data_IF_948540248646
#
_entry.id   IF_948540248646
#
_cell.length_a   1.000
_cell.length_b   1.000
_cell.length_c   1.000
_cell.angle_alpha   90.00
_cell.angle_beta   90.00
_cell.angle_gamma   90.00
#
_symmetry.space_group_name_H-M   'P 1'
#
loop_
_entity.id
_entity.type
_entity.pdbx_description
1 polymer ?
#
# COMPACT_ATOMS: atom_id res chain seq x y z
N UNK A 1 18.24 -10.51 -13.70
CA UNK A 1 17.54 -10.54 -12.39
C UNK A 1 16.29 -10.48 -12.45
N UNK A 2 15.44 -11.34 -11.09
CA UNK A 2 14.29 -11.13 -11.08
C UNK A 2 13.65 -9.57 -10.70
N UNK A 3 12.61 -9.58 -11.19
CA UNK A 3 11.79 -7.81 -10.87
C UNK A 3 11.75 -7.72 -9.31
N UNK A 4 11.69 -8.91 -8.67
CA UNK A 4 11.51 -8.60 -7.01
C UNK A 4 12.13 -8.62 -6.58
N UNK A 5 13.87 -9.04 -6.83
CA UNK A 5 14.69 -8.26 -5.68
C UNK A 5 15.32 -6.99 -6.31
N UNK A 6 14.36 -5.83 -7.26
CA UNK A 6 14.83 -4.61 -7.24
C UNK A 6 13.79 -3.64 -6.42
N UNK A 7 12.37 -3.98 -6.44
CA UNK A 7 11.33 -3.28 -6.13
C UNK A 7 11.60 -3.50 -4.30
N UNK A 8 12.35 -2.44 -3.47
CA UNK A 8 12.29 -2.64 -2.20
C UNK A 8 11.04 -2.75 -1.36
N UNK A 9 10.42 -3.65 -1.14
CA UNK A 9 9.68 -4.52 -0.35
C UNK A 9 10.09 -5.45 0.77
N UNK A 10 9.50 -4.87 1.83
CA UNK A 10 9.52 -5.51 3.29
C UNK A 10 8.60 -5.97 4.03
N UNK A 11 8.36 -7.41 4.79
CA UNK A 11 7.71 -7.85 4.71
C UNK A 11 7.42 -7.66 6.59
N UNK A 12 5.96 -7.12 6.96
CA UNK A 12 5.92 -6.76 8.42
C UNK A 12 5.90 -7.83 9.41
N UNK A 13 6.59 -7.32 10.42
CA UNK A 13 6.94 -8.48 11.47
C UNK A 13 6.00 -7.68 12.48
N UNK A 14 4.72 -8.04 12.93
CA UNK A 14 3.61 -7.44 14.16
C UNK A 14 2.59 -6.79 12.99
N UNK A 15 2.54 -5.35 13.82
CA UNK A 15 1.53 -4.26 13.39
C UNK A 15 2.35 -3.21 12.99
N UNK A 16 3.74 -3.31 12.59
CA UNK A 16 4.46 -2.40 12.48
C UNK A 16 4.10 -2.52 10.55
N UNK A 17 3.14 -2.09 10.25
CA UNK A 17 2.59 -1.76 9.38
C UNK A 17 2.86 -0.40 8.47
N UNK A 18 2.79 0.69 9.79
CA UNK A 18 3.37 2.14 8.81
C UNK A 18 4.74 2.27 8.54
N UNK A 19 5.76 2.20 9.52
CA UNK A 19 7.34 1.69 9.03
C UNK A 19 7.29 1.00 7.53
N UNK A 20 7.08 -0.27 7.50
CA UNK A 20 7.16 -0.78 6.13
C UNK A 20 6.00 0.07 4.62
N UNK A 21 4.80 0.46 4.86
CA UNK A 21 4.12 1.41 4.36
C UNK A 21 5.04 2.93 3.23
N UNK A 22 5.60 3.07 4.70
CA UNK A 22 6.57 4.47 4.21
C UNK A 22 7.96 4.24 3.59
N UNK A 23 8.77 2.91 3.92
CA UNK A 23 9.63 2.19 3.40
C UNK A 23 9.11 1.99 2.21
N UNK A 24 8.94 1.77 1.73
CA UNK A 24 8.22 0.93 0.64
C UNK A 24 7.72 2.26 -0.33
N UNK A 25 6.96 3.16 0.07
CA UNK A 25 6.91 4.40 -0.56
C UNK A 25 8.09 4.89 -1.06
N UNK A 26 9.09 5.26 -0.17
CA UNK A 26 10.42 5.94 -0.72
C UNK A 26 11.46 4.94 -1.06
N UNK A 27 11.18 3.44 -1.14
CA UNK A 27 12.21 2.44 -1.81
C UNK A 27 13.59 2.65 -0.99
N UNK A 28 13.19 2.67 0.20
CA UNK A 28 14.40 3.10 0.73
C UNK A 28 14.15 2.81 2.38
N UNK A 29 15.04 1.67 3.50
CA UNK A 29 14.78 1.96 5.01
C UNK A 29 14.72 3.34 5.68
N UNK A 30 14.35 4.00 5.13
CA UNK A 30 14.62 5.30 5.22
C UNK A 30 13.76 5.69 7.51
N UNK A 31 12.71 5.12 7.71
CA UNK A 31 12.45 5.29 8.88
C UNK A 31 12.59 3.58 9.46
N UNK A 32 12.34 3.55 10.85
CA UNK A 32 12.59 2.80 11.81
C UNK A 32 11.29 2.83 13.05
N UNK A 33 10.78 1.89 13.42
CA UNK A 33 9.76 1.98 14.51
C UNK A 33 10.03 3.08 15.31
N UNK A 34 11.35 3.48 16.02
CA UNK A 34 11.88 4.59 16.70
C UNK A 34 11.34 5.76 16.13
N UNK A 35 11.86 6.14 15.18
CA UNK A 35 11.67 7.33 14.47
C UNK A 35 10.41 7.77 14.07
N UNK A 36 9.60 6.91 14.00
CA UNK A 36 8.21 6.87 14.03
C UNK A 36 7.43 7.28 15.21
N UNK A 37 8.23 6.28 16.30
CA UNK A 37 7.58 6.67 17.86
C UNK A 37 8.39 7.96 18.40
N UNK A 38 9.38 8.40 18.22
CA UNK A 38 9.98 9.85 18.48
C UNK A 38 8.99 11.05 17.83
N UNK A 39 8.23 10.80 16.36
CA UNK A 39 7.37 11.83 15.87
C UNK A 39 6.29 11.81 16.17
N UNK A 40 6.09 10.59 16.98
CA UNK A 40 4.22 10.61 17.91
C UNK A 40 4.91 11.23 18.85
N UNK A 41 5.43 11.35 19.65
CA UNK A 41 5.80 11.58 20.66
C UNK A 41 6.06 13.01 20.66
N UNK A 42 6.51 13.58 20.05
CA UNK A 42 6.06 15.28 19.30
C UNK A 42 5.32 15.43 18.95
N UNK A 43 4.34 15.25 18.42
CA UNK A 43 3.13 15.15 18.18
C UNK A 43 2.42 15.50 19.87
N UNK A 44 2.71 14.11 20.36
CA UNK A 44 1.59 14.99 21.75
C UNK A 44 2.14 16.03 22.60
N UNK A 45 3.21 15.99 21.99
CA UNK A 45 3.89 17.62 23.03
C UNK A 45 3.61 18.85 22.56
N UNK A 46 3.27 18.85 21.40
CA UNK A 46 3.03 19.48 20.33
C UNK A 46 1.44 20.12 20.79
N UNK A 47 0.66 19.03 20.45
CA UNK A 47 -0.89 18.91 21.00
C UNK A 47 -0.89 19.58 22.35
N UNK A 48 -0.34 19.17 23.13
CA UNK A 48 -0.51 19.43 25.05
C UNK A 48 0.17 21.24 25.07
N UNK A 49 0.86 21.75 24.49
CA UNK A 49 1.32 22.53 24.57
C UNK A 49 0.37 23.86 23.79
N UNK A 50 -0.59 23.13 23.03
CA UNK A 50 -1.75 24.01 21.98
C UNK A 50 -2.67 24.01 23.03
N UNK A 51 -3.05 22.86 23.93
CA UNK A 51 -3.81 22.67 24.60
C UNK A 51 -3.84 23.68 26.46
N UNK A 52 -2.58 23.76 26.31
CA UNK A 52 -2.50 24.80 27.55
C UNK A 52 -2.59 25.79 27.75
N UNK A 53 -2.21 26.43 26.22
CA UNK A 53 -2.41 28.05 25.86
C UNK A 53 -3.95 27.74 26.63
N UNK A 54 -4.91 27.24 26.36
CA UNK A 54 -6.34 27.56 26.38
C UNK A 54 -6.51 27.14 27.55
N UNK A 55 -5.52 27.06 28.77
CA UNK A 55 -5.57 26.96 29.80
C UNK A 55 -5.18 25.28 30.93
N UNK A 56 -4.53 25.18 31.28
CA UNK A 56 -4.15 24.18 32.00
C UNK A 56 -5.29 23.18 32.99
N UNK A 57 -6.10 23.96 33.62
CA UNK A 57 -6.90 23.54 34.52
C UNK A 57 -8.32 23.05 33.60
N UNK A 58 -8.41 23.00 32.01
CA UNK A 58 -9.28 22.82 31.30
C UNK A 58 -9.44 21.28 31.47
N UNK A 59 -11.09 20.91 31.28
CA UNK A 59 -11.18 19.64 30.70
C UNK A 59 -10.73 18.86 29.99
N UNK A 60 -10.54 19.26 28.98
CA UNK A 60 -9.36 18.49 27.84
C UNK A 60 -7.71 18.35 28.06
N UNK A 61 -7.73 20.00 28.67
CA UNK A 61 -5.73 19.57 28.98
C UNK A 61 -5.64 17.94 29.90
N UNK A 62 -6.54 18.09 31.09
CA UNK A 62 -6.45 17.42 32.17
C UNK A 62 -6.69 15.58 31.39
N UNK A 63 -7.83 15.64 30.66
CA UNK A 63 -7.69 14.41 30.02
C UNK A 63 -6.99 14.30 28.87
N UNK A 64 -6.55 15.06 28.48
CA UNK A 64 -5.16 14.82 27.20
C UNK A 64 -4.44 14.10 27.89
N UNK A 65 -3.81 14.70 29.05
CA UNK A 65 -2.81 14.34 30.16
C UNK A 65 -3.06 13.18 30.90
N UNK A 66 -3.91 13.05 31.32
CA UNK A 66 -4.46 11.18 31.58
C UNK A 66 -4.82 10.45 30.83
N UNK A 67 -4.35 10.12 29.42
CA UNK A 67 -4.35 9.39 28.34
C UNK A 67 -3.40 9.08 28.03
N UNK A 68 -3.38 7.63 27.33
CA UNK A 68 -2.26 7.42 26.33
C UNK A 68 -2.08 8.52 25.23
N UNK A 69 -0.49 7.92 24.67
CA UNK A 69 -0.32 8.78 23.10
C UNK A 69 -1.50 7.88 22.25
N UNK A 70 -2.37 9.28 21.67
CA UNK A 70 -3.57 9.05 20.84
C UNK A 70 -2.40 9.09 19.36
N UNK A 71 -1.31 8.83 19.02
CA UNK A 71 -0.70 8.86 17.82
C UNK A 71 0.45 7.50 17.48
N UNK A 72 0.53 6.75 18.75
CA UNK A 72 1.14 6.08 19.04
C UNK A 72 0.13 4.80 20.37
N UNK A 73 0.01 3.74 19.63
CA UNK A 73 -0.02 2.36 20.80
C UNK A 73 0.77 1.28 20.67
N UNK A 74 0.63 0.88 21.65
CA UNK A 74 1.18 -0.47 22.73
C UNK A 74 1.55 -1.90 21.71
N UNK A 75 0.63 -1.64 20.52
CA UNK A 75 0.88 -2.76 19.59
C UNK A 75 1.78 -2.47 18.29
N UNK A 76 2.32 -0.96 18.20
CA UNK A 76 2.84 -0.46 17.14
C UNK A 76 2.35 -0.09 15.95
N UNK A 77 0.83 0.58 16.28
CA UNK A 77 0.00 1.34 15.20
C UNK A 77 0.24 2.95 15.44
N UNK A 78 0.50 3.69 14.55
CA UNK A 78 0.56 4.85 14.33
C UNK A 78 -0.54 5.63 13.39
N UNK A 79 -1.03 6.50 14.08
CA UNK A 79 -1.75 7.98 13.52
C UNK A 79 -1.28 8.23 12.11
N UNK A 80 -2.65 8.40 11.50
CA UNK A 80 -2.40 9.33 10.18
C UNK A 80 -1.57 10.69 10.66
N UNK A 81 -1.52 11.34 11.77
CA UNK A 81 -0.80 12.45 11.49
C UNK A 81 0.50 12.29 12.00
N UNK A 82 1.05 10.73 12.43
CA UNK A 82 2.40 10.86 12.40
C UNK A 82 2.66 10.29 10.89
N UNK A 83 1.98 9.22 9.82
CA UNK A 83 2.42 9.75 8.87
C UNK A 83 2.62 10.37 7.61
N UNK A 84 1.60 11.51 7.83
CA UNK A 84 1.93 12.97 7.35
C UNK A 84 3.22 13.73 7.94
N UNK A 85 3.57 14.08 9.62
CA UNK A 85 4.62 14.11 9.70
C UNK A 85 6.10 13.58 9.14
N UNK A 86 6.02 12.26 9.12
CA UNK A 86 7.05 11.65 8.40
C UNK A 86 7.57 12.00 6.99
N UNK A 87 6.00 11.55 6.42
CA UNK A 87 6.10 12.60 4.52
C UNK A 87 6.54 14.18 4.65
N UNK A 88 6.14 15.09 5.45
CA UNK A 88 6.54 15.97 5.47
C UNK A 88 8.21 16.19 5.63
N UNK A 89 9.30 15.07 6.38
CA UNK A 89 10.51 14.99 6.47
C UNK A 89 11.05 14.94 5.06
N UNK A 90 10.29 14.32 4.41
CA UNK A 90 10.79 13.70 3.16
C UNK A 90 10.32 14.83 1.96
N UNK A 91 9.58 16.02 2.25
CA UNK A 91 9.31 16.72 1.46
C UNK A 91 8.16 16.28 0.50
N UNK A 92 7.06 15.25 1.22
CA UNK A 92 5.99 15.10 0.63
C UNK A 92 4.78 15.31 1.47
N UNK A 93 3.98 15.33 0.92
CA UNK A 93 2.44 15.82 1.50
C UNK A 93 1.45 14.83 1.45
N UNK A 94 0.87 14.49 2.48
CA UNK A 94 -0.34 13.45 2.33
C UNK A 94 -1.76 14.19 2.47
N UNK A 95 -2.17 14.29 1.15
CA UNK A 95 -3.69 14.96 0.52
C UNK A 95 -4.96 13.73 1.15
N UNK A 96 -5.99 13.71 1.95
CA UNK A 96 -6.90 12.49 1.88
C UNK A 96 -7.35 12.59 0.36
N UNK A 97 -7.62 11.41 -0.48
CA UNK A 97 -8.15 11.29 -1.73
C UNK A 97 -9.93 12.01 -2.19
N UNK A 98 -10.45 12.34 -0.97
CA UNK A 98 -11.82 12.99 -0.90
C UNK A 98 -11.96 14.23 -0.78
N UNK A 99 -10.59 14.87 -0.98
CA UNK A 99 -10.53 16.45 -0.45
C UNK A 99 -10.53 16.65 -2.06
N UNK A 100 -11.54 18.09 -2.07
CA UNK A 100 -12.47 18.61 -3.64
C UNK A 100 -10.97 19.22 -4.49
N UNK A 101 -10.18 19.31 -3.70
CA UNK A 101 -8.71 19.76 -4.74
C UNK A 101 -7.86 18.63 -5.65
N UNK A 102 -8.41 16.88 -4.80
CA UNK A 102 -8.29 15.99 -5.95
C UNK A 102 -9.23 15.48 -6.44
N UNK A 103 -9.74 16.14 -7.00
CA UNK A 103 -10.66 15.83 -8.37
C UNK A 103 -10.38 15.13 -9.85
N UNK A 104 -9.00 15.82 -10.09
CA UNK A 104 -8.14 15.17 -10.89
C UNK A 104 -7.67 13.93 -10.99
N UNK A 105 -7.39 13.33 -9.72
CA UNK A 105 -7.08 11.65 -9.40
C UNK A 105 -8.24 10.97 -9.12
N UNK A 106 -9.57 11.46 -8.70
CA UNK A 106 -10.44 11.20 -8.54
C UNK A 106 -11.11 10.68 -10.26
N UNK A 107 -10.88 11.31 -11.06
CA UNK A 107 -11.19 11.24 -12.49
C UNK A 107 -10.02 10.24 -12.89
N UNK A 108 -9.25 10.68 -12.86
CA UNK A 108 -7.96 9.94 -13.47
C UNK A 108 -6.79 9.35 -12.40
N UNK A 109 -7.17 8.17 -11.51
CA UNK A 109 -6.24 7.78 -10.61
C UNK A 109 -4.57 7.52 -11.26
N UNK A 110 -4.36 7.26 -12.55
CA UNK A 110 -3.38 7.25 -13.07
C UNK A 110 -2.14 7.76 -13.02
N UNK A 111 -2.97 9.16 -13.21
CA UNK A 111 -2.01 10.39 -12.82
C UNK A 111 -0.99 10.69 -11.60
N UNK A 112 -1.57 9.73 -10.72
CA UNK A 112 -0.74 10.17 -9.36
C UNK A 112 0.59 9.29 -9.35
N UNK A 113 1.42 9.37 -8.52
CA UNK A 113 2.54 8.69 -8.39
C UNK A 113 2.45 7.57 -7.02
N UNK A 114 1.96 8.02 -6.57
CA UNK A 114 1.43 7.34 -5.28
C UNK A 114 0.05 6.95 -4.46
N UNK A 115 -0.02 5.98 -3.85
CA UNK A 115 -1.74 6.72 -2.99
C UNK A 115 -0.66 5.26 -1.57
N UNK A 116 -0.87 6.33 -0.22
CA UNK A 116 -1.46 5.03 0.65
C UNK A 116 -2.72 5.12 1.25
N UNK A 117 -3.50 3.61 1.84
CA UNK A 117 -4.18 3.31 2.13
C UNK A 117 -4.26 3.35 3.40
N UNK A 118 -5.27 2.99 4.09
CA UNK A 118 -5.48 2.49 5.97
C UNK A 118 -6.60 1.64 5.44
N UNK A 119 -6.88 0.66 6.43
CA UNK A 119 -8.02 0.12 6.61
C UNK A 119 -7.91 -0.80 8.12
N UNK A 120 -8.89 -0.70 8.82
CA UNK A 120 -8.63 -1.51 10.44
C UNK A 120 -7.64 -1.30 10.97
N UNK A 121 -6.92 -0.29 10.98
CA UNK A 121 -5.61 -0.09 11.42
C UNK A 121 -4.30 -0.43 10.57
N UNK A 122 -4.71 -0.84 9.23
CA UNK A 122 -3.41 -1.47 8.38
C UNK A 122 -3.29 -0.59 7.26
N UNK A 123 -1.87 0.05 7.28
CA UNK A 123 -1.24 1.09 6.61
C UNK A 123 -0.69 0.32 5.43
N UNK A 124 -1.05 0.46 4.11
CA UNK A 124 0.02 -0.27 2.83
C UNK A 124 0.46 1.40 1.52
N UNK A 125 1.14 0.63 1.00
CA UNK A 125 1.73 1.83 -0.20
C UNK A 125 1.10 0.81 -1.59
N UNK A 126 0.43 1.96 -2.34
CA UNK A 126 0.25 1.79 -4.23
C UNK A 126 0.90 2.55 -4.84
N UNK A 127 2.43 2.04 -5.43
CA UNK A 127 3.48 3.15 -5.69
C UNK A 127 3.50 2.75 -7.60
N UNK A 128 3.47 4.37 -8.34
CA UNK A 128 3.83 3.95 -9.78
C UNK A 128 5.42 3.72 -9.92
N UNK A 129 5.59 2.45 -10.55
CA UNK A 129 7.30 2.50 -10.66
C UNK A 129 7.55 2.62 -12.02
N UNK A 130 7.90 3.72 -13.13
CA UNK A 130 7.83 3.93 -14.45
C UNK A 130 6.53 3.80 -15.06
N UNK A 131 6.10 3.03 -15.60
CA UNK A 131 4.35 2.82 -16.51
C UNK A 131 3.84 1.92 -15.63
N UNK A 132 4.12 1.83 -14.20
CA UNK A 132 3.77 0.23 -13.88
C UNK A 132 2.80 0.43 -12.09
N UNK A 133 1.89 0.12 -11.99
CA UNK A 133 1.28 -0.29 -10.68
C UNK A 133 1.90 -1.09 -9.72
N UNK A 134 2.05 -0.98 -8.75
CA UNK A 134 2.59 -2.10 -7.64
C UNK A 134 1.55 -1.74 -6.15
N UNK A 135 1.34 -2.45 -5.77
CA UNK A 135 0.51 -3.11 -4.64
C UNK A 135 1.94 -3.38 -3.90
N UNK A 136 2.21 -2.89 -2.71
CA UNK A 136 3.25 -2.94 -1.81
C UNK A 136 2.86 -2.99 -0.63
N UNK A 137 1.49 -3.93 -0.35
CA UNK A 137 1.08 -3.87 1.30
C UNK A 137 2.00 -5.37 1.73
N UNK A 138 2.35 -4.71 2.88
CA UNK A 138 3.64 -5.37 3.66
C UNK A 138 3.09 -7.12 4.61
N UNK A 139 1.74 -7.07 4.50
CA UNK A 139 1.29 -8.45 4.75
C UNK A 139 1.29 -9.30 3.46
N UNK A 140 1.63 -8.72 2.09
CA UNK A 140 1.55 -9.61 0.64
C UNK A 140 3.16 -10.39 0.88
N UNK A 141 3.53 -11.54 0.38
CA UNK A 141 5.17 -12.35 0.26
C UNK A 141 5.75 -11.24 -0.77
N UNK A 142 5.23 -10.50 -1.46
CA UNK A 142 5.97 -9.54 -2.66
C UNK A 142 5.30 -8.54 -3.12
N UNK A 143 5.85 -8.07 -3.98
CA UNK A 143 4.88 -6.36 -4.60
C UNK A 143 3.85 -7.03 -6.16
N UNK A 144 2.66 -6.72 -5.86
CA UNK A 144 1.49 -7.35 -6.02
C UNK A 144 1.18 -6.17 -7.88
N UNK A 145 1.80 -6.30 -8.52
CA UNK A 145 1.45 -5.77 -10.05
C UNK A 145 -0.21 -5.53 -10.46
N UNK A 146 -0.27 -4.23 -10.39
CA UNK A 146 -1.96 -3.67 -10.76
C UNK A 146 -1.86 -3.27 -12.50
N UNK A 147 -3.09 -3.31 -13.15
CA UNK A 147 -2.88 -2.53 -14.53
C UNK A 147 -3.88 -1.35 -13.94
N UNK A 148 -3.91 -0.48 -15.01
CA UNK A 148 -4.14 1.10 -14.91
C UNK A 148 -5.58 0.98 -14.60
N UNK A 149 -6.31 0.08 -15.29
CA UNK A 149 -7.62 -0.39 -15.15
C UNK A 149 -8.33 -0.95 -13.91
N UNK A 150 -7.69 -1.91 -13.69
CA UNK A 150 -7.16 -2.43 -12.75
C UNK A 150 -7.15 -1.64 -11.66
N UNK A 151 -6.21 -0.68 -10.96
CA UNK A 151 -6.06 0.42 -10.24
C UNK A 151 -7.40 1.04 -10.49
N UNK A 152 -8.29 1.26 -10.62
CA UNK A 152 -9.27 2.51 -10.80
C UNK A 152 -10.38 1.45 -9.92
N UNK A 153 -10.29 0.29 -10.64
CA UNK A 153 -11.93 -0.36 -9.48
C UNK A 153 -11.50 -0.76 -8.17
N UNK A 154 -9.92 -1.23 -8.06
CA UNK A 154 -9.19 -1.28 -6.87
C UNK A 154 -9.71 -0.79 -5.44
N UNK A 155 -9.28 1.11 -6.31
CA UNK A 155 -9.29 1.85 -5.39
C UNK A 155 -10.67 2.53 -4.68
N UNK A 156 -11.82 2.32 -6.02
CA UNK A 156 -13.05 2.78 -5.84
C UNK A 156 -13.75 1.38 -5.11
N UNK A 157 -13.08 0.00 -5.09
CA UNK A 157 -13.89 -0.96 -4.00
C UNK A 157 -13.44 -0.47 -2.41
N UNK A 158 -11.87 -0.24 -2.63
CA UNK A 158 -11.30 -0.04 -1.18
C UNK A 158 -11.73 1.51 -0.48
N UNK A 159 -12.65 2.37 -1.46
CA UNK A 159 -13.28 3.54 -1.14
C UNK A 159 -14.68 2.99 -0.46
N UNK A 160 -15.08 1.94 -1.00
CA UNK A 160 -16.58 1.66 -1.01
C UNK A 160 -16.67 0.36 0.66
N UNK A 161 -15.52 -0.37 0.82
CA UNK A 161 -15.18 -0.84 2.02
C UNK A 161 -14.91 -0.20 2.79
N UNK A 162 -14.79 1.13 3.05
CA UNK A 162 -14.53 2.19 3.93
C UNK A 162 -13.43 2.57 4.40
N UNK A 163 -12.27 2.25 3.38
CA UNK A 163 -10.45 2.47 3.36
C UNK A 163 -10.71 4.08 3.51
N UNK A 164 -9.63 4.85 4.04
CA UNK A 164 -9.43 5.87 3.85
C UNK A 164 -8.29 5.90 2.82
N UNK A 165 -8.12 6.78 2.08
CA UNK A 165 -6.98 6.95 0.92
C UNK A 165 -6.86 8.02 0.79
N UNK A 166 -4.89 8.09 0.69
CA UNK A 166 -4.45 9.33 0.21
C UNK A 166 -3.91 9.36 -0.88
N UNK A 167 -3.51 10.61 -1.63
CA UNK A 167 -2.56 10.71 -2.41
C UNK A 167 -1.49 11.35 -1.75
N UNK A 168 -0.23 10.71 -2.66
CA UNK A 168 0.92 11.38 -2.14
C UNK A 168 1.10 12.47 -3.16
N UNK A 169 1.55 13.95 -2.48
CA UNK A 169 2.24 14.94 -3.52
C UNK A 169 3.28 15.01 -3.25
N UNK A 170 4.28 15.71 -3.87
CA UNK A 170 5.48 16.38 -3.91
C UNK A 170 6.30 15.31 -5.21
N UNK A 171 7.85 15.09 -5.29
CA UNK A 171 8.36 14.71 -5.89
C UNK A 171 9.58 13.34 -5.62
N UNK A 172 9.00 11.99 -5.41
CA UNK A 172 9.20 10.64 -4.83
C UNK A 172 10.88 10.55 -4.98
N UNK A 173 11.58 10.25 -4.31
CA UNK A 173 13.22 9.50 -5.13
C UNK A 173 13.42 8.71 -5.75
N UNK A 174 13.89 9.02 -6.72
CA UNK A 174 14.61 7.99 -8.48
C UNK A 174 15.07 6.46 -7.29
N UNK A 175 14.47 5.76 -7.93
CA UNK A 175 14.95 4.26 -7.24
C UNK A 175 15.12 3.66 -8.40
N UNK A 176 16.05 1.86 -7.81
CA UNK A 176 16.47 1.45 -9.11
C UNK A 176 15.25 0.55 -10.03
N UNK A 177 14.66 0.73 -9.25
CA UNK A 177 13.21 -0.01 -9.45
C UNK A 177 12.67 0.39 -10.66
N UNK A 178 12.63 2.38 -10.45
CA UNK A 178 12.26 2.99 -11.98
C UNK A 178 12.64 2.65 -12.95
N UNK A 179 14.08 2.55 -13.01
CA UNK A 179 15.27 2.27 -14.39
C UNK A 179 15.23 1.09 -14.46
N UNK A 180 14.83 0.24 -14.12
CA UNK A 180 14.89 -0.93 -14.63
C UNK A 180 13.72 -1.34 -15.19
N UNK A 181 12.05 -1.09 -14.40
CA UNK A 181 11.18 -1.37 -14.95
C UNK A 181 10.88 -0.43 -16.09
N UNK A 182 12.03 0.45 -16.33
CA UNK A 182 11.33 1.59 -17.38
C UNK A 182 12.25 0.45 -18.61
N UNK A 183 13.30 -0.32 -18.81
CA UNK A 183 13.88 -0.62 -19.66
C UNK A 183 13.38 -2.04 -20.02
N UNK A 184 12.66 -2.86 -18.68
CA UNK A 184 12.33 -4.30 -18.81
C UNK A 184 10.48 -4.27 -18.19
N UNK A 185 9.55 -3.96 -19.36
CA UNK A 185 8.62 -3.99 -18.11
C UNK A 185 7.96 -4.90 -18.06
N UNK A 186 6.93 -4.94 -16.87
CA UNK A 186 6.25 -6.32 -16.96
C UNK A 186 5.24 -6.78 -18.20
N UNK A 187 5.60 -8.36 -18.56
CA UNK A 187 4.41 -8.85 -19.46
C UNK A 187 3.26 -8.41 -18.85
N UNK A 188 2.11 -7.84 -19.68
CA UNK A 188 0.99 -7.27 -19.85
C UNK A 188 0.20 -8.92 -19.05
N UNK A 189 0.22 -9.77 -18.92
CA UNK A 189 -0.39 -10.83 -18.80
C UNK A 189 -0.58 -11.28 -17.21
N UNK A 190 0.59 -10.64 -16.36
CA UNK A 190 0.84 -10.26 -15.12
C UNK A 190 -0.15 -9.87 -14.49
N UNK A 191 -0.20 -8.38 -14.68
CA UNK A 191 -0.60 -7.50 -14.59
C UNK A 191 -2.56 -7.84 -14.74
N UNK A 192 -2.62 -8.36 -15.99
CA UNK A 192 -4.53 -9.16 -16.09
C UNK A 192 -4.54 -10.08 -14.90
N UNK A 193 -3.89 -11.53 -14.83
CA UNK A 193 -3.87 -12.57 -14.03
C UNK A 193 -4.40 -11.88 -12.44
N UNK A 194 -3.94 -11.33 -11.87
CA UNK A 194 -3.69 -9.95 -10.87
C UNK A 194 -5.37 -9.95 -10.42
N UNK A 195 -5.48 -9.13 -11.46
CA UNK A 195 -7.26 -8.29 -11.75
C UNK A 195 -8.18 -9.29 -12.05
N UNK A 196 -7.70 -10.71 -12.34
CA UNK A 196 -8.88 -11.96 -12.83
C UNK A 196 -8.70 -12.52 -11.28
N UNK A 197 -7.26 -12.79 -10.98
CA UNK A 197 -7.41 -13.53 -9.55
C UNK A 197 -8.31 -12.97 -8.21
N UNK A 198 -8.31 -11.57 -8.48
CA UNK A 198 -9.26 -10.36 -7.40
C UNK A 198 -10.70 -10.52 -7.76
N UNK A 199 -10.90 -10.56 -8.91
CA UNK A 199 -12.03 -10.44 -9.62
C UNK A 199 -13.05 -11.71 -9.21
N UNK A 200 -12.30 -12.70 -9.21
CA UNK A 200 -13.00 -14.04 -8.96
C UNK A 200 -12.90 -14.82 -7.13
N UNK A 201 -12.52 -13.75 -6.38
CA UNK A 201 -12.11 -13.50 -4.72
C UNK A 201 -13.63 -12.87 -4.83
N UNK A 202 -13.90 -11.58 -5.35
CA UNK A 202 -15.50 -11.18 -5.24
C UNK A 202 -16.24 -11.34 -5.38
N UNK A 203 -16.36 -12.55 -6.18
CA UNK A 203 -17.74 -13.35 -6.98
C UNK A 203 -17.96 -14.45 -5.64
N UNK A 204 -16.90 -14.75 -4.79
CA UNK A 204 -17.27 -15.78 -3.67
C UNK A 204 -17.77 -15.27 -2.39
N UNK A 205 -18.26 -13.73 -2.51
CA UNK A 205 -18.82 -13.74 -0.97
C UNK A 205 -20.48 -13.28 -1.52
N UNK A 206 -21.01 -14.32 -0.64
CA UNK A 206 -22.69 -14.05 -0.23
C UNK A 206 -23.87 -14.63 -1.67
N UNK A 207 -24.43 -15.49 -1.52
CA UNK A 207 -25.96 -16.15 -2.02
C UNK A 207 -25.94 -16.84 -3.65
N UNK A 208 -24.86 -17.69 -3.39
CA UNK A 208 -25.55 -18.54 -4.40
C UNK A 208 -25.60 -20.18 -3.59
N UNK A 209 -26.59 -21.07 -3.76
CA UNK A 209 -26.20 -22.36 -3.08
C UNK A 209 -25.09 -23.33 -3.76
N UNK A 210 -24.58 -23.98 -2.29
CA UNK A 210 -23.62 -24.89 -3.13
C UNK A 210 -24.55 -26.46 -3.78
N UNK A 211 -24.78 -26.26 -5.25
CA UNK A 211 -24.76 -26.82 -6.00
C UNK A 211 -24.14 -26.62 -7.52
N UNK A 212 -23.31 -26.32 -7.50
CA UNK A 212 -23.07 -26.41 -9.11
C UNK A 212 -20.92 -27.38 -9.35
N UNK A 213 -21.08 -28.32 -8.94
CA UNK A 213 -20.00 -29.31 -9.43
C UNK A 213 -20.01 -29.74 -11.03
N UNK A 214 -19.38 -28.04 -11.59
CA UNK A 214 -19.33 -28.30 -13.18
C UNK A 214 -17.69 -28.67 -13.34
N UNK A 215 -17.76 -30.00 -13.64
CA UNK A 215 -16.39 -30.78 -13.54
C UNK A 215 -15.56 -29.77 -14.72
N UNK A 216 -16.39 -28.97 -15.45
CA UNK A 216 -15.53 -27.86 -16.62
C UNK A 216 -14.85 -26.72 -16.06
N UNK A 217 -15.10 -26.40 -14.97
CA UNK A 217 -14.90 -24.63 -14.47
C UNK A 217 -13.21 -25.12 -13.77
N UNK A 218 -13.62 -26.55 -13.23
CA UNK A 218 -12.15 -26.98 -12.09
C UNK A 218 -11.19 -27.02 -13.32
N UNK A 219 -11.37 -28.08 -14.49
CA UNK A 219 -10.57 -28.52 -15.42
C UNK A 219 -9.88 -27.25 -15.91
N UNK A 220 -10.90 -25.87 -16.01
CA UNK A 220 -10.20 -24.88 -16.68
C UNK A 220 -9.60 -24.14 -15.93
N UNK A 221 -9.56 -24.16 -14.49
CA UNK A 221 -8.39 -23.45 -13.49
C UNK A 221 -7.36 -24.50 -13.49
N UNK A 222 -7.59 -25.75 -13.20
CA UNK A 222 -6.55 -27.05 -13.35
C UNK A 222 -5.45 -26.56 -14.45
N UNK A 223 -6.07 -26.44 -15.89
CA UNK A 223 -5.41 -26.42 -16.73
C UNK A 223 -4.52 -24.83 -16.64
N UNK A 224 -4.77 -23.94 -16.55
CA UNK A 224 -4.96 -22.84 -15.90
C UNK A 224 -3.71 -22.40 -15.20
N UNK A 225 -3.55 -23.78 -14.17
CA UNK A 225 -2.58 -23.52 -13.17
C UNK A 225 -1.46 -24.62 -13.73
N UNK A 226 -1.34 -25.36 -14.75
CA UNK A 226 -0.28 -26.41 -14.96
C UNK A 226 0.36 -25.55 -15.91
N UNK A 227 -0.26 -24.53 -17.02
CA UNK A 227 -0.14 -23.79 -17.99
C UNK A 227 1.07 -22.91 -17.07
N UNK A 228 0.61 -22.64 -15.88
CA UNK A 228 1.45 -21.84 -15.24
C UNK A 228 3.34 -22.02 -14.79
N UNK A 229 2.93 -23.70 -14.78
CA UNK A 229 3.96 -24.12 -13.83
C UNK A 229 4.82 -24.52 -15.06
N UNK A 230 4.41 -25.11 -16.40
CA UNK A 230 5.26 -25.39 -17.70
C UNK A 230 6.04 -24.10 -18.04
N UNK A 231 4.96 -22.69 -18.16
CA UNK A 231 5.84 -21.60 -18.68
C UNK A 231 6.56 -20.79 -17.67
N UNK A 232 6.84 -20.71 -16.23
CA UNK A 232 7.47 -20.49 -15.12
C UNK A 232 8.70 -21.66 -14.81
N UNK A 233 8.59 -23.00 -15.38
CA UNK A 233 10.10 -23.42 -15.52
C UNK A 233 10.62 -23.33 -17.07
N UNK A 234 10.20 -23.11 -18.15
CA UNK A 234 10.55 -22.35 -19.16
C UNK A 234 11.50 -21.64 -19.09
N UNK A 235 10.85 -20.80 -18.67
CA UNK A 235 11.42 -19.05 -18.34
C UNK A 235 12.53 -19.42 -17.18
N UNK A 236 12.96 -20.33 -16.68
CA UNK A 236 13.48 -20.30 -15.30
C UNK A 236 15.40 -21.33 -16.76
N UNK A 237 14.75 -22.04 -17.43
CA UNK A 237 15.38 -23.23 -18.16
C UNK A 237 16.06 -21.77 -18.99
N UNK A 238 15.03 -21.01 -19.80
CA UNK A 238 16.00 -19.87 -20.48
C UNK A 238 16.49 -19.04 -19.63
N UNK A 239 16.56 -18.62 -18.57
CA UNK A 239 17.17 -17.79 -17.14
C UNK A 239 18.84 -18.45 -16.97
N UNK A 240 18.93 -19.84 -17.61
CA UNK A 240 19.90 -20.58 -16.51
C UNK A 240 20.37 -20.83 -17.99
N UNK A 241 20.38 -20.31 -19.67
CA UNK A 241 20.91 -20.55 -20.76
C UNK A 241 21.93 -19.13 -21.11
N UNK A 242 21.29 -18.23 -20.46
CA UNK A 242 22.35 -16.79 -20.46
C UNK A 242 23.18 -16.78 -19.74
N UNK A 243 23.67 -17.58 -18.99
CA UNK A 243 24.98 -17.28 -17.35
C UNK A 243 26.00 -18.04 -18.49
#
# INVERSE_FOLDING_TARGET
>A
MSSDKIIFHEKQQGELCAQHCLNALLQEDFFNAVDLANLGEQLDREERARLAEGGTDSEDYLRFCSSRSQNMDDSGFFSVQVIAKALQVANLELISFDNPHMTQYQNDPTTAQAFICNFNQHWFTIRKFANQWMNLDSVKSKPEPLSDNYLRLYLAQLKNDGYSIYVIKGTLPGCLADEYLSKNPLPEFYRVQQSLKHSNKTYKVDNFDDDNDDPTYQEAIENSLRDTEDYDLELALRMSLEQ
#
